data_IF_997725061350
#
_entry.id   IF_997725061350
#
_cell.length_a   1.000
_cell.length_b   1.000
_cell.length_c   1.000
_cell.angle_alpha   90.00
_cell.angle_beta   90.00
_cell.angle_gamma   90.00
#
_symmetry.space_group_name_H-M   'P 1'
#
loop_
_entity.id
_entity.type
_entity.pdbx_description
1 polymer ?
#
# COMPACT_ATOMS: atom_id res chain seq x y z
N UNK A 1 18.54 21.32 -0.61
CA UNK A 1 17.07 21.18 -1.46
C UNK A 1 17.31 22.38 -2.43
N UNK A 2 16.46 21.90 -3.65
CA UNK A 2 15.85 23.02 -4.87
C UNK A 2 14.78 22.03 -5.25
N UNK A 3 14.19 23.21 -5.78
CA UNK A 3 12.58 22.91 -5.94
C UNK A 3 12.43 23.62 -7.38
N UNK A 4 11.65 23.18 -8.55
CA UNK A 4 11.75 23.47 -9.60
C UNK A 4 9.95 23.64 -9.90
N UNK A 5 9.12 24.12 -10.77
CA UNK A 5 7.96 23.82 -11.35
C UNK A 5 8.07 23.68 -12.97
N UNK A 6 7.47 22.00 -13.32
CA UNK A 6 7.40 21.88 -15.17
C UNK A 6 6.27 21.79 -15.00
N UNK A 7 5.73 21.77 -16.48
CA UNK A 7 5.06 21.65 -17.50
C UNK A 7 5.21 20.65 -18.66
N UNK A 8 4.08 20.08 -18.90
CA UNK A 8 4.41 18.77 -19.69
C UNK A 8 4.76 19.63 -21.60
N UNK A 9 4.16 20.83 -21.84
CA UNK A 9 4.63 21.79 -22.80
C UNK A 9 5.79 22.19 -22.90
N UNK A 10 6.88 22.18 -21.73
CA UNK A 10 8.29 22.89 -21.84
C UNK A 10 9.04 21.39 -21.41
N UNK A 11 8.75 20.60 -20.40
CA UNK A 11 9.70 19.37 -20.01
C UNK A 11 8.32 18.40 -19.61
N UNK A 12 8.00 17.36 -20.43
CA UNK A 12 6.97 16.11 -20.17
C UNK A 12 7.79 15.38 -18.74
N UNK A 13 6.84 15.61 -17.83
CA UNK A 13 6.84 14.59 -16.62
C UNK A 13 7.46 13.10 -17.28
N UNK A 14 6.63 12.28 -17.57
CA UNK A 14 7.76 11.48 -18.34
C UNK A 14 8.52 10.97 -18.38
N UNK A 15 9.42 12.07 -19.07
CA UNK A 15 10.77 11.71 -19.98
C UNK A 15 11.91 12.23 -18.54
N UNK A 16 11.40 13.14 -17.89
CA UNK A 16 12.02 13.22 -16.51
C UNK A 16 11.96 12.00 -15.95
N UNK A 17 11.14 11.22 -15.63
CA UNK A 17 11.17 9.87 -14.92
C UNK A 17 11.63 9.04 -15.65
N UNK A 18 11.58 8.86 -17.15
CA UNK A 18 12.61 7.73 -17.25
C UNK A 18 14.15 8.05 -17.79
N UNK A 19 14.25 9.58 -17.44
CA UNK A 19 15.60 9.76 -17.26
C UNK A 19 16.23 9.62 -16.17
N UNK A 20 15.78 10.10 -15.00
CA UNK A 20 15.88 9.95 -13.64
C UNK A 20 16.01 8.76 -12.97
N UNK A 21 15.25 7.56 -13.41
CA UNK A 21 15.18 6.36 -12.80
C UNK A 21 15.79 5.58 -13.05
N UNK A 22 16.11 5.53 -14.36
CA UNK A 22 17.72 5.04 -14.71
C UNK A 22 18.68 4.39 -13.49
N UNK A 23 18.74 5.70 -12.29
CA UNK A 23 19.46 5.36 -11.65
C UNK A 23 19.29 5.45 -9.80
N UNK A 24 18.21 5.31 -10.26
CA UNK A 24 17.42 4.79 -8.86
C UNK A 24 17.43 3.67 -8.15
N UNK A 25 17.19 3.22 -6.69
CA UNK A 25 17.55 2.15 -6.39
C UNK A 25 15.85 1.80 -5.37
N UNK A 26 15.07 2.77 -5.57
CA UNK A 26 14.03 2.94 -5.07
C UNK A 26 12.86 4.00 -5.85
N UNK A 27 11.68 3.95 -6.39
CA UNK A 27 10.67 4.17 -6.54
C UNK A 27 9.21 4.37 -5.92
N UNK A 28 8.84 5.30 -5.71
CA UNK A 28 7.29 5.32 -4.76
C UNK A 28 6.15 6.29 -5.50
N UNK A 29 5.34 5.54 -6.11
CA UNK A 29 4.08 6.39 -6.53
C UNK A 29 2.90 6.27 -6.09
N UNK A 30 1.83 7.23 -5.73
CA UNK A 30 0.74 7.06 -5.20
C UNK A 30 -0.33 8.14 -6.52
N UNK A 31 -0.58 7.52 -7.35
CA UNK A 31 -1.11 8.28 -8.42
C UNK A 31 -3.25 7.94 -8.31
N UNK A 32 -4.29 8.93 -8.70
CA UNK A 32 -5.25 8.71 -8.80
C UNK A 32 -5.47 7.42 -9.54
N UNK A 33 -5.17 7.91 -10.83
CA UNK A 33 -5.16 6.79 -11.48
C UNK A 33 -3.89 6.18 -12.70
N UNK A 34 -4.52 5.11 -13.43
CA UNK A 34 -3.06 4.06 -14.04
C UNK A 34 -3.94 3.80 -15.41
N UNK A 35 -2.66 4.27 -16.80
CA UNK A 35 -3.04 3.03 -17.55
C UNK A 35 -1.63 2.63 -18.41
N UNK A 36 -2.19 1.47 -19.16
CA UNK A 36 -0.73 1.25 -19.47
C UNK A 36 0.42 1.95 -20.48
N UNK A 37 0.32 2.68 -20.83
CA UNK A 37 0.69 4.01 -21.26
C UNK A 37 1.46 4.77 -20.44
N UNK A 38 1.24 5.11 -19.37
CA UNK A 38 2.06 6.00 -17.95
C UNK A 38 2.10 4.66 -17.70
N UNK A 39 2.04 3.39 -17.37
CA UNK A 39 3.30 2.38 -16.64
C UNK A 39 4.52 2.13 -18.17
N UNK A 40 4.12 2.42 -18.81
CA UNK A 40 5.17 2.19 -20.02
C UNK A 40 6.25 2.49 -20.00
N UNK A 41 6.15 4.35 -19.77
CA UNK A 41 7.16 4.96 -19.41
C UNK A 41 7.87 4.72 -18.12
N UNK A 42 7.30 4.08 -16.86
CA UNK A 42 8.25 4.09 -16.07
C UNK A 42 8.96 2.38 -15.90
N UNK A 43 7.85 1.46 -16.50
CA UNK A 43 8.27 0.19 -16.21
C UNK A 43 9.10 -0.80 -16.60
N UNK A 44 10.27 0.10 -17.09
CA UNK A 44 11.67 -0.80 -17.46
C UNK A 44 12.77 -0.06 -16.48
N UNK A 45 12.30 0.92 -15.84
CA UNK A 45 12.57 1.33 -14.85
C UNK A 45 12.42 0.66 -13.54
N UNK A 46 11.62 0.15 -13.17
CA UNK A 46 10.84 -0.72 -12.30
C UNK A 46 10.90 -2.00 -12.34
N UNK A 47 11.43 -2.48 -13.50
CA UNK A 47 11.88 -3.91 -13.48
C UNK A 47 13.17 -4.37 -13.00
N UNK A 48 14.14 -2.74 -13.74
CA UNK A 48 15.82 -2.69 -13.50
C UNK A 48 15.97 -2.55 -11.71
N UNK A 49 14.99 -1.57 -11.28
CA UNK A 49 15.18 -1.51 -9.81
C UNK A 49 14.71 -2.67 -9.14
N UNK A 50 13.83 -3.54 -9.24
CA UNK A 50 13.56 -5.09 -8.67
C UNK A 50 14.93 -5.60 -8.89
N UNK A 51 14.93 -6.20 -9.91
CA UNK A 51 15.91 -6.56 -10.56
C UNK A 51 17.12 -6.50 -9.81
N UNK A 52 17.90 -5.46 -9.56
CA UNK A 52 18.71 -4.85 -8.90
C UNK A 52 18.95 -4.44 -7.45
N UNK A 53 17.72 -5.29 -7.02
CA UNK A 53 17.92 -5.35 -5.55
C UNK A 53 17.34 -4.26 -4.72
N UNK A 54 16.60 -3.14 -5.81
CA UNK A 54 15.81 -1.99 -5.50
C UNK A 54 14.49 -2.69 -5.09
N UNK A 55 14.03 -1.10 -4.22
CA UNK A 55 12.18 -1.46 -3.59
C UNK A 55 11.31 -0.61 -4.56
N UNK A 56 10.03 -0.87 -4.81
CA UNK A 56 8.50 -0.23 -5.76
C UNK A 56 7.59 -0.55 -5.13
N UNK A 57 7.14 0.24 -5.08
CA UNK A 57 6.00 0.69 -4.00
C UNK A 57 4.89 1.39 -5.68
N UNK A 58 3.91 1.03 -5.59
CA UNK A 58 2.86 2.08 -6.57
C UNK A 58 1.51 1.41 -5.53
N UNK A 59 1.25 2.73 -5.38
CA UNK A 59 -0.71 2.50 -4.93
C UNK A 59 -1.59 3.48 -6.14
N UNK A 60 -2.43 2.97 -6.81
CA UNK A 60 -3.64 3.75 -7.28
C UNK A 60 -5.00 3.63 -7.24
N UNK A 61 -5.96 4.73 -7.36
CA UNK A 61 -7.04 4.55 -7.32
C UNK A 61 -7.63 3.88 -8.44
N UNK A 62 -8.81 2.73 -8.44
CA UNK A 62 -9.67 2.11 -9.01
C UNK A 62 -10.52 2.27 -9.61
N UNK A 63 -10.56 3.89 -10.54
CA UNK A 63 -11.55 4.35 -11.56
C UNK A 63 -11.90 3.55 -12.72
N UNK A 64 -12.83 2.72 -13.13
CA UNK A 64 -13.02 1.43 -13.19
C UNK A 64 -13.23 2.05 -15.28
N UNK A 65 -12.98 3.44 -15.17
CA UNK A 65 -13.06 4.00 -16.33
C UNK A 65 -12.27 4.30 -17.06
N UNK A 66 -10.88 4.75 -16.20
CA UNK A 66 -9.87 5.51 -16.51
C UNK A 66 -8.66 4.28 -16.28
N UNK A 67 -8.62 3.48 -15.27
CA UNK A 67 -7.35 2.46 -14.97
C UNK A 67 -7.87 1.37 -15.53
N UNK A 68 -6.66 1.16 -16.17
CA UNK A 68 -6.37 0.38 -17.48
C UNK A 68 -6.07 -1.19 -16.84
N UNK A 69 -7.51 -2.20 -17.03
CA UNK A 69 -6.93 -3.77 -16.39
C UNK A 69 -5.34 -4.42 -16.90
N UNK A 70 -4.94 -3.75 -18.00
CA UNK A 70 -3.57 -4.76 -18.43
C UNK A 70 -2.42 -4.05 -17.59
N UNK A 71 -2.30 -2.61 -17.12
CA UNK A 71 -1.40 -2.31 -16.05
C UNK A 71 -2.00 -2.94 -14.74
N UNK A 72 -3.04 -2.99 -14.53
CA UNK A 72 -2.96 -3.84 -13.10
C UNK A 72 -2.31 -5.41 -13.34
N UNK A 73 -3.45 -6.05 -14.39
CA UNK A 73 -2.08 -7.52 -14.38
C UNK A 73 -0.80 -7.25 -14.21
N UNK A 74 -0.05 -6.52 -15.59
CA UNK A 74 1.31 -6.32 -15.02
C UNK A 74 1.71 -6.02 -13.85
N UNK A 75 1.24 -4.97 -13.17
CA UNK A 75 1.82 -4.89 -11.69
C UNK A 75 1.48 -6.48 -10.55
N UNK A 76 0.76 -6.84 -11.06
CA UNK A 76 -0.12 -8.16 -9.76
C UNK A 76 1.26 -9.20 -10.45
N UNK A 77 1.48 -9.07 -11.42
CA UNK A 77 3.20 -10.35 -11.92
C UNK A 77 4.25 -9.73 -11.64
N UNK A 78 4.10 -8.66 -11.51
CA UNK A 78 5.31 -7.74 -10.93
C UNK A 78 5.63 -8.34 -8.68
N UNK A 79 4.64 -7.80 -8.51
CA UNK A 79 4.12 -8.17 -6.98
C UNK A 79 3.99 -9.04 -6.79
N UNK A 80 4.28 -10.53 -7.37
CA UNK A 80 3.73 -11.72 -7.04
C UNK A 80 5.24 -12.05 -7.14
N UNK A 81 5.88 -12.00 -8.31
CA UNK A 81 7.37 -12.40 -8.78
C UNK A 81 8.35 -11.64 -7.65
N UNK A 82 8.08 -10.36 -7.37
CA UNK A 82 9.43 -9.71 -6.57
C UNK A 82 8.73 -8.95 -5.06
N UNK A 83 9.09 -9.95 -3.52
CA UNK A 83 9.19 -9.57 -2.56
C UNK A 83 9.00 -7.93 -2.01
N UNK A 84 9.82 -6.95 -3.00
CA UNK A 84 10.30 -5.93 -3.39
C UNK A 84 9.51 -4.87 -3.93
N UNK A 85 8.55 -5.28 -4.21
CA UNK A 85 7.68 -4.86 -4.84
C UNK A 85 6.64 -4.98 -4.05
N UNK A 86 5.99 -3.22 -3.84
CA UNK A 86 4.39 -3.39 -2.75
C UNK A 86 3.25 -2.69 -3.60
N UNK A 87 2.50 -3.19 -3.95
CA UNK A 87 1.47 -3.02 -5.26
C UNK A 87 0.10 -2.91 -4.16
N UNK A 88 -0.68 -1.85 -4.22
CA UNK A 88 -1.84 -2.01 -3.33
C UNK A 88 -3.14 -0.78 -4.19
N UNK A 89 -4.24 -0.80 -4.33
CA UNK A 89 -4.74 -0.40 -5.28
C UNK A 89 -6.31 0.37 -4.06
N UNK A 90 -6.30 1.24 -4.03
CA UNK A 90 -7.73 1.86 -3.66
C UNK A 90 -9.10 2.36 -4.24
N UNK A 91 -9.86 1.15 -3.93
CA UNK A 91 -11.73 1.03 -4.36
C UNK A 91 -12.14 1.88 -4.23
N UNK A 92 -12.54 2.77 -5.22
CA UNK A 92 -13.15 4.41 -5.08
C UNK A 92 -14.62 4.77 -5.62
N UNK A 93 -15.46 3.54 -5.48
CA UNK A 93 -16.38 3.64 -6.11
C UNK A 93 -17.37 3.00 -4.45
N UNK A 94 -17.20 4.19 -3.55
CA UNK A 94 -18.13 4.41 -2.77
C UNK A 94 -18.64 5.54 -2.40
N UNK A 95 -19.84 5.52 -3.30
CA UNK A 95 -20.70 6.74 -3.19
C UNK A 95 -21.52 7.38 -1.58
N UNK A 96 -21.05 6.57 -0.66
CA UNK A 96 -21.19 6.96 0.55
C UNK A 96 -20.01 7.67 0.99
N UNK A 97 -19.06 7.61 0.55
CA UNK A 97 -17.49 8.31 1.22
C UNK A 97 -17.33 9.75 0.56
N UNK A 98 -16.81 10.38 1.39
CA UNK A 98 -16.76 11.84 1.25
C UNK A 98 -15.60 12.30 1.13
N UNK A 99 -14.59 11.26 0.51
CA UNK A 99 -12.95 10.89 0.63
C UNK A 99 -12.67 10.61 -0.63
N UNK A 100 -12.21 11.13 -1.54
CA UNK A 100 -12.03 10.61 -2.97
C UNK A 100 -10.12 10.14 -2.78
N UNK A 101 -9.55 8.81 -3.00
CA UNK A 101 -8.46 8.51 -3.77
C UNK A 101 -7.80 9.70 -4.63
N UNK A 102 -7.23 10.18 -4.76
CA UNK A 102 -6.65 11.60 -5.66
C UNK A 102 -5.54 12.11 -5.45
N UNK A 103 -4.28 11.27 -4.56
CA UNK A 103 -2.97 12.12 -5.03
C UNK A 103 -2.51 11.57 -6.38
N UNK A 104 -1.35 12.83 -6.32
CA UNK A 104 -0.40 12.47 -7.13
C UNK A 104 0.72 12.52 -6.74
N UNK A 105 1.92 11.99 -6.25
CA UNK A 105 2.88 11.88 -5.21
C UNK A 105 3.80 10.82 -6.09
N UNK A 106 4.70 11.75 -6.33
CA UNK A 106 6.00 10.63 -6.80
C UNK A 106 7.41 10.56 -6.32
N UNK A 107 8.39 9.68 -6.03
CA UNK A 107 9.76 10.25 -5.72
C UNK A 107 10.64 8.81 -5.80
N UNK A 108 11.69 9.26 -5.96
CA UNK A 108 12.31 7.89 -6.12
C UNK A 108 14.34 8.93 -5.11
N UNK A 109 15.10 7.81 -5.40
CA UNK A 109 15.99 7.82 -4.55
C UNK A 109 17.23 6.67 -5.40
N UNK A 110 18.88 7.21 -5.22
CA UNK A 110 19.85 6.11 -5.80
C UNK A 110 20.72 5.85 -4.70
N UNK A 111 20.22 6.61 -3.23
CA UNK A 111 21.56 5.84 -2.35
C UNK A 111 20.66 6.48 -0.93
N UNK A 112 19.30 6.62 -0.63
CA UNK A 112 18.70 6.63 0.33
C UNK A 112 18.94 7.70 1.57
N UNK A 113 20.04 8.62 0.67
CA UNK A 113 19.75 10.00 1.58
C UNK A 113 19.58 11.27 0.64
N UNK A 114 19.81 10.85 -0.54
CA UNK A 114 19.15 12.52 -1.56
C UNK A 114 17.93 11.72 -2.21
N UNK A 115 16.75 12.68 -2.57
CA UNK A 115 15.52 12.32 -2.67
C UNK A 115 15.36 13.04 -4.08
N UNK A 116 14.58 12.83 -4.83
CA UNK A 116 13.69 13.57 -6.05
C UNK A 116 12.07 13.39 -5.65
N UNK A 117 11.27 13.97 -4.83
CA UNK A 117 9.90 14.33 -5.29
C UNK A 117 9.00 14.56 -6.06
N UNK A 118 8.11 14.36 -6.48
CA UNK A 118 7.42 15.36 -7.57
C UNK A 118 5.57 15.03 -6.76
N UNK A 119 4.87 16.65 -6.93
CA UNK A 119 4.07 16.49 -6.63
C UNK A 119 3.03 17.79 -7.55
N UNK A 120 1.95 17.41 -8.16
CA UNK A 120 1.68 18.26 -8.88
C UNK A 120 -0.23 17.23 -9.23
N UNK A 121 -0.37 18.03 -10.82
CA UNK A 121 -1.66 17.12 -11.34
C UNK A 121 -1.44 15.60 -12.20
N UNK A 122 0.04 15.51 -12.88
CA UNK A 122 0.12 14.28 -13.34
C UNK A 122 -0.30 13.01 -12.45
N UNK A 123 -1.66 12.28 -12.85
CA UNK A 123 -1.78 11.06 -13.24
C UNK A 123 -0.77 10.04 -13.99
N UNK A 124 -0.48 8.90 -13.26
CA UNK A 124 0.41 7.74 -14.06
C UNK A 124 0.04 7.46 -15.05
N UNK A 125 -0.70 7.79 -16.14
CA UNK A 125 -1.20 7.88 -17.50
C UNK A 125 -0.50 8.43 -18.65
N UNK A 126 -0.64 8.04 -19.49
CA UNK A 126 0.23 8.52 -20.85
C UNK A 126 -0.50 10.15 -20.99
N UNK A 127 -1.31 10.50 -20.69
CA UNK A 127 -1.78 11.66 -20.73
C UNK A 127 -1.49 12.93 -19.75
N UNK A 128 -1.69 12.24 -18.02
CA UNK A 128 -0.65 13.26 -17.77
C UNK A 128 0.87 13.17 -17.34
N UNK A 129 1.23 11.97 -17.81
CA UNK A 129 3.12 12.09 -18.03
C UNK A 129 3.24 12.85 -19.05
N UNK A 130 2.58 12.87 -20.60
CA UNK A 130 2.97 13.17 -21.75
C UNK A 130 2.44 14.75 -22.26
N UNK A 131 1.28 14.59 -22.29
CA UNK A 131 0.55 15.48 -23.34
C UNK A 131 -0.21 16.37 -22.76
N UNK A 132 -1.45 15.56 -21.50
CA UNK A 132 -2.22 17.11 -20.73
C UNK A 132 -1.48 18.18 -20.47
N UNK A 133 -2.29 19.51 -20.43
CA UNK A 133 -1.85 20.92 -19.45
C UNK A 133 -1.78 20.29 -18.16
N UNK A 134 -0.36 20.06 -17.27
CA UNK A 134 -0.02 19.26 -16.31
C UNK A 134 1.23 20.30 -15.21
N UNK A 135 0.74 20.45 -13.86
CA UNK A 135 1.66 21.21 -13.42
C UNK A 135 2.13 20.55 -11.96
N UNK A 136 3.84 20.21 -12.62
CA UNK A 136 4.14 19.54 -11.60
C UNK A 136 5.18 20.75 -10.34
N UNK A 137 5.34 20.36 -8.89
CA UNK A 137 6.52 20.72 -8.44
C UNK A 137 7.77 19.45 -8.49
N UNK A 138 9.30 19.72 -8.57
CA UNK A 138 10.03 19.09 -8.47
C UNK A 138 10.83 19.51 -7.16
N UNK A 139 10.87 18.66 -6.13
CA UNK A 139 11.91 19.04 -5.13
C UNK A 139 13.00 17.78 -4.82
N UNK A 140 14.07 18.73 -4.83
CA UNK A 140 15.30 17.69 -4.59
C UNK A 140 15.63 17.89 -3.48
N UNK A 141 16.23 16.90 -2.26
CA UNK A 141 16.90 17.34 -1.22
C UNK A 141 17.17 15.69 -0.56
N UNK A 142 17.88 16.13 0.81
CA UNK A 142 17.82 14.81 1.80
C UNK A 142 16.56 14.52 2.21
N UNK A 143 16.41 13.02 2.82
CA UNK A 143 15.57 12.55 3.44
C UNK A 143 14.94 13.69 4.61
N UNK A 144 15.69 13.78 5.63
CA UNK A 144 15.27 15.08 6.47
C UNK A 144 15.06 16.17 6.14
N UNK A 145 15.00 16.56 4.81
CA UNK A 145 14.59 17.56 4.53
C UNK A 145 13.00 18.19 4.87
N UNK A 146 12.62 19.40 5.18
CA UNK A 146 11.02 19.05 5.60
C UNK A 146 9.79 18.48 4.67
N UNK A 147 10.24 19.22 3.44
CA UNK A 147 8.81 18.91 2.22
C UNK A 147 9.21 17.31 1.50
N UNK A 148 10.84 16.94 1.85
CA UNK A 148 11.00 15.45 1.57
C UNK A 148 9.89 14.45 2.80
N UNK A 149 10.34 15.01 3.49
CA UNK A 149 10.07 14.04 4.83
C UNK A 149 8.52 14.26 5.05
N UNK A 150 7.92 15.61 4.67
CA UNK A 150 6.62 15.45 4.46
C UNK A 150 5.98 14.64 3.40
N UNK A 151 6.45 14.76 2.24
CA UNK A 151 6.06 13.92 1.41
C UNK A 151 6.35 11.91 1.17
N UNK A 152 7.53 11.55 1.94
CA UNK A 152 7.39 10.68 3.05
C UNK A 152 6.60 9.90 3.69
N UNK A 153 6.66 10.85 4.72
CA UNK A 153 4.98 10.79 5.85
C UNK A 153 4.33 10.83 5.01
N UNK A 154 3.56 11.30 3.78
CA UNK A 154 2.09 11.16 3.00
C UNK A 154 1.93 9.73 2.61
N UNK A 155 3.20 9.73 1.73
CA UNK A 155 3.13 8.37 1.16
C UNK A 155 2.81 7.17 1.95
N UNK A 156 3.90 6.76 3.18
CA UNK A 156 3.10 5.73 4.04
C UNK A 156 2.49 6.03 4.58
N UNK A 157 1.39 6.70 5.07
CA UNK A 157 -0.08 7.16 5.68
C UNK A 157 -0.70 6.48 4.10
N UNK A 158 -0.19 6.92 2.79
CA UNK A 158 -0.97 6.12 2.13
C UNK A 158 -1.12 4.75 2.34
N UNK A 159 0.35 4.29 2.13
CA UNK A 159 0.51 2.68 2.22
C UNK A 159 -0.35 1.82 3.65
N UNK A 160 -0.42 2.52 4.73
CA UNK A 160 -0.85 2.14 6.16
C UNK A 160 -2.17 2.33 5.84
N UNK A 161 -3.09 2.71 4.68
CA UNK A 161 -4.74 3.42 4.85
C UNK A 161 -4.96 2.09 4.49
N UNK A 162 -6.48 1.81 5.78
CA UNK A 162 -7.18 0.32 5.56
C UNK A 162 -8.11 -0.18 4.62
N UNK A 163 -8.23 1.23 3.96
CA UNK A 163 -9.19 1.04 2.50
C UNK A 163 -8.26 0.50 1.52
N UNK A 164 -6.98 0.36 1.37
CA UNK A 164 -5.95 -0.13 0.54
C UNK A 164 -6.01 -2.03 0.30
N UNK A 165 -6.05 -2.64 -0.76
CA UNK A 165 -6.16 -3.70 -0.67
C UNK A 165 -5.23 -3.54 -1.89
N UNK A 166 -4.25 -4.99 -1.73
CA UNK A 166 -3.15 -6.22 -2.72
C UNK A 166 -3.83 -7.21 -3.53
N UNK A 167 -3.87 -6.37 -4.66
CA UNK A 167 -4.86 -7.07 -6.15
C UNK A 167 -3.58 -8.78 -6.41
N UNK A 168 -4.58 -9.41 -6.43
CA UNK A 168 -4.07 -10.75 -7.52
C UNK A 168 -4.63 -11.21 -8.34
N UNK A 169 -4.63 -12.33 -8.96
CA UNK A 169 -4.32 -12.29 -10.30
C UNK A 169 -6.23 -12.32 -10.21
N UNK A 170 -7.15 -12.97 -9.44
CA UNK A 170 -8.38 -12.90 -9.55
C UNK A 170 -9.13 -11.64 -9.75
N UNK A 171 -8.52 -10.78 -8.79
CA UNK A 171 -9.07 -9.27 -8.95
C UNK A 171 -8.40 -8.91 -9.95
N UNK A 172 -7.65 -8.89 -10.74
CA UNK A 172 -6.98 -8.66 -12.05
C UNK A 172 -8.64 -8.82 -13.37
N UNK A 173 -8.59 -10.41 -13.31
CA UNK A 173 -9.46 -10.85 -14.02
C UNK A 173 -10.98 -10.32 -13.73
N UNK A 174 -11.05 -10.04 -12.84
CA UNK A 174 -12.78 -9.79 -12.47
C UNK A 174 -13.19 -8.18 -12.41
N UNK A 175 -11.77 -7.28 -12.14
CA UNK A 175 -11.68 -5.87 -12.34
C UNK A 175 -11.75 -6.12 -14.19
N UNK A 176 -11.02 -6.40 -14.80
CA UNK A 176 -10.99 -6.75 -16.27
C UNK A 176 -12.56 -6.58 -16.69
N UNK A 177 -13.47 -7.49 -15.95
CA UNK A 177 -15.04 -7.90 -16.79
C UNK A 177 -15.51 -6.99 -16.12
N UNK A 178 -15.40 -6.52 -14.93
CA UNK A 178 -15.66 -5.06 -13.85
C UNK A 178 -15.62 -3.57 -15.49
N UNK A 179 -14.29 -3.39 -15.81
CA UNK A 179 -14.03 -2.19 -16.91
C UNK A 179 -14.83 -2.37 -18.01
N UNK A 180 -14.88 -3.73 -18.57
CA UNK A 180 -15.25 -3.82 -20.17
C UNK A 180 -16.93 -3.40 -20.18
N UNK A 181 -17.59 -3.79 -18.61
CA UNK A 181 -18.86 -3.76 -18.70
C UNK A 181 -19.30 -1.82 -18.52
N UNK A 182 -17.99 -1.51 -17.61
CA UNK A 182 -18.47 -0.18 -16.90
C UNK A 182 -18.54 0.90 -18.28
N UNK A 183 -17.58 0.47 -19.43
CA UNK A 183 -17.15 0.71 -20.32
C UNK A 183 -18.56 1.40 -21.54
N UNK A 184 -19.33 0.69 -21.87
CA UNK A 184 -20.78 0.43 -22.14
C UNK A 184 -21.65 1.53 -21.79
N UNK A 185 -22.00 1.68 -20.21
CA UNK A 185 -22.54 2.22 -19.30
C UNK A 185 -22.20 3.86 -18.85
N UNK A 186 -22.94 4.88 -19.54
CA UNK A 186 -22.87 6.38 -19.30
C UNK A 186 -22.67 6.89 -17.79
N UNK A 187 -21.92 7.65 -17.64
CA UNK A 187 -21.29 8.59 -15.93
C UNK A 187 -22.30 8.92 -15.20
N UNK A 188 -23.29 9.37 -15.95
CA UNK A 188 -24.40 10.38 -15.30
C UNK A 188 -25.80 9.20 -14.54
N UNK A 189 -25.57 8.34 -14.85
CA UNK A 189 -26.50 7.17 -14.28
C UNK A 189 -26.44 5.90 -13.53
N UNK A 190 -27.10 5.83 -12.37
CA UNK A 190 -27.17 4.57 -11.63
C UNK A 190 -26.18 3.14 -12.15
N UNK A 191 -25.27 2.91 -11.52
CA UNK A 191 -25.15 1.56 -12.18
C UNK A 191 -26.03 0.32 -12.06
N UNK A 192 -26.40 -0.56 -12.89
CA UNK A 192 -27.43 -1.49 -12.64
C UNK A 192 -26.72 -1.96 -11.61
N UNK A 193 -27.71 -2.95 -11.44
CA UNK A 193 -27.30 -3.85 -9.89
C UNK A 193 -26.14 -5.25 -9.99
N UNK A 194 -26.00 -5.50 -10.80
CA UNK A 194 -25.19 -6.75 -11.21
C UNK A 194 -24.00 -5.92 -11.61
N UNK A 195 -23.39 -4.81 -11.96
CA UNK A 195 -22.11 -3.86 -11.40
C UNK A 195 -22.26 -3.62 -10.55
N UNK A 196 -23.13 -3.53 -9.64
CA UNK A 196 -22.51 -2.96 -7.97
C UNK A 196 -22.37 -4.38 -7.31
N UNK A 197 -22.88 -5.55 -7.87
CA UNK A 197 -22.88 -6.34 -7.12
C UNK A 197 -21.17 -6.90 -7.58
N UNK A 198 -20.92 -7.25 -8.92
CA UNK A 198 -19.39 -7.71 -9.34
C UNK A 198 -18.32 -6.24 -8.23
N UNK A 199 -18.53 -5.18 -7.88
CA UNK A 199 -17.50 -4.21 -7.20
C UNK A 199 -17.92 -4.26 -6.02
N UNK A 200 -18.66 -4.86 -5.18
CA UNK A 200 -19.25 -5.75 -4.06
C UNK A 200 -18.05 -6.89 -3.76
N UNK A 201 -18.60 -7.81 -4.97
CA UNK A 201 -17.50 -9.10 -4.88
C UNK A 201 -16.13 -8.51 -5.26
N UNK A 202 -15.61 -7.24 -6.23
CA UNK A 202 -14.33 -7.28 -5.91
C UNK A 202 -13.57 -7.02 -4.82
N UNK A 203 -14.91 -5.88 -3.75
CA UNK A 203 -13.83 -5.47 -2.45
C UNK A 203 -13.89 -6.45 -1.50
N UNK A 204 -14.37 -7.99 -1.77
CA UNK A 204 -14.15 -8.94 -0.68
C UNK A 204 -12.73 -9.88 -1.19
N UNK A 205 -12.52 -9.69 -2.81
CA UNK A 205 -11.17 -10.43 -3.25
C UNK A 205 -10.17 -9.13 -3.13
N UNK A 206 -9.76 -9.44 -2.07
CA UNK A 206 -8.81 -8.82 -1.35
C UNK A 206 -8.01 -10.26 -0.70
N UNK A 207 -6.76 -10.56 -1.12
CA UNK A 207 -6.11 -11.42 -0.85
C UNK A 207 -5.90 -10.15 0.30
N UNK A 208 -5.76 -11.38 1.64
CA UNK A 208 -5.10 -11.02 2.78
C UNK A 208 -3.84 -11.39 2.19
N UNK A 209 -2.35 -11.00 2.86
CA UNK A 209 -1.35 -11.73 2.37
C UNK A 209 -1.40 -13.03 2.74
N UNK A 210 -1.25 -13.98 2.20
CA UNK A 210 -1.00 -15.78 2.73
C UNK A 210 -0.29 -16.51 2.06
N UNK A 211 0.39 -17.35 2.82
CA UNK A 211 0.92 -18.35 2.42
C UNK A 211 2.44 -18.65 3.68
N UNK A 212 3.09 -19.80 3.83
CA UNK A 212 3.86 -20.09 4.43
C UNK A 212 4.78 -19.35 4.41
N UNK A 213 5.26 -18.83 3.48
CA UNK A 213 6.94 -18.04 2.55
C UNK A 213 6.01 -16.67 2.67
N UNK A 214 4.86 -15.84 2.61
CA UNK A 214 4.86 -14.31 3.38
C UNK A 214 5.19 -13.82 4.65
N UNK A 215 6.32 -12.90 4.12
CA UNK A 215 6.63 -11.93 5.34
C UNK A 215 6.09 -10.62 5.16
N UNK A 216 5.95 -9.89 6.17
CA UNK A 216 5.55 -8.72 6.10
C UNK A 216 6.33 -7.75 5.45
N UNK A 217 5.78 -6.60 4.73
CA UNK A 217 6.64 -5.98 3.65
C UNK A 217 6.73 -4.16 4.16
N UNK A 218 5.57 -4.32 4.95
CA UNK A 218 5.14 -2.80 5.04
C UNK A 218 5.15 -2.54 6.85
N UNK A 219 5.85 -1.33 7.62
CA UNK A 219 5.58 -1.14 8.60
C UNK A 219 4.16 -1.22 9.40
N UNK A 220 2.83 -1.19 8.75
CA UNK A 220 2.04 -1.49 9.37
C UNK A 220 1.43 -3.30 9.14
N UNK A 221 2.00 -4.08 8.57
CA UNK A 221 1.99 -5.70 8.43
C UNK A 221 3.13 -6.11 9.15
N UNK A 222 4.25 -5.31 9.31
CA UNK A 222 4.75 -5.51 10.79
C UNK A 222 4.05 -5.60 11.75
N UNK A 223 3.97 -5.14 12.47
CA UNK A 223 2.84 -4.45 13.63
C UNK A 223 1.84 -5.18 14.03
N UNK A 224 1.21 -5.37 12.86
CA UNK A 224 -0.07 -6.70 12.75
C UNK A 224 0.43 -8.13 12.72
N UNK A 225 1.24 -8.06 12.10
CA UNK A 225 2.16 -9.51 12.56
C UNK A 225 2.66 -10.12 14.10
N UNK A 226 3.21 -9.08 14.37
CA UNK A 226 3.78 -8.96 15.87
C UNK A 226 2.92 -9.48 16.72
N UNK A 227 1.61 -8.25 17.03
CA UNK A 227 0.91 -8.62 17.75
C UNK A 227 -0.47 -9.96 17.10
N UNK A 228 0.07 -10.66 16.48
CA UNK A 228 -1.00 -11.65 15.70
C UNK A 228 -0.21 -12.95 16.79
N UNK A 229 1.17 -12.97 16.70
CA UNK A 229 2.21 -13.81 17.55
C UNK A 229 1.94 -13.29 18.76
N UNK A 230 1.52 -12.11 19.27
CA UNK A 230 2.04 -12.05 20.94
C UNK A 230 0.47 -12.32 21.59
N UNK A 231 -0.38 -11.90 21.02
CA UNK A 231 -1.79 -12.53 20.81
C UNK A 231 -1.92 -13.99 21.41
N UNK A 232 -1.29 -14.45 20.18
CA UNK A 232 -1.82 -15.79 20.14
C UNK A 232 -0.23 -16.82 21.33
N UNK A 233 0.20 -16.44 21.39
CA UNK A 233 1.04 -16.61 22.58
C UNK A 233 0.74 -16.62 24.11
N UNK A 234 -0.59 -15.40 24.42
CA UNK A 234 -1.26 -15.28 25.08
C UNK A 234 -2.40 -16.32 25.65
N UNK A 235 -2.96 -16.99 24.53
CA UNK A 235 -4.06 -18.07 24.66
C UNK A 235 -3.69 -19.19 24.68
N UNK A 236 -1.82 -19.80 24.96
CA UNK A 236 -1.63 -20.77 25.32
C UNK A 236 -1.95 -21.29 26.58
N UNK A 237 -2.39 -22.47 26.47
CA UNK A 237 -2.60 -22.71 28.04
C UNK A 237 -1.78 -23.08 29.01
N UNK A 238 -0.47 -23.64 28.68
CA UNK A 238 0.64 -24.20 29.48
C UNK A 238 1.80 -22.03 29.83
N UNK A 239 1.35 -21.36 29.69
CA UNK A 239 1.54 -20.11 30.45
C UNK A 239 1.11 -19.43 31.31
N UNK A 240 1.16 -20.11 32.31
CA UNK A 240 0.95 -19.17 33.52
C UNK A 240 0.84 -17.75 33.61
N UNK A 241 -0.37 -17.12 33.95
CA UNK A 241 -0.76 -15.82 33.84
C UNK A 241 -1.08 -15.16 34.96
N UNK A 242 -0.59 -13.94 35.77
CA UNK A 242 -1.21 -13.31 36.47
C UNK A 242 -2.10 -12.30 35.60
N UNK A 243 -3.62 -12.01 36.45
CA UNK A 243 -4.97 -11.34 35.92
C UNK A 243 -4.95 -11.20 34.83
N UNK A 244 -6.17 -11.12 33.78
CA UNK A 244 -6.55 -10.90 32.24
C UNK A 244 -6.11 -10.05 31.58
N UNK A 245 -5.50 -10.68 30.32
CA UNK A 245 -4.70 -10.10 29.48
C UNK A 245 -5.17 -10.43 27.62
N UNK A 246 -6.15 -9.45 27.76
CA UNK A 246 -6.80 -9.02 26.34
C UNK A 246 -6.09 -8.47 25.57
N UNK A 247 -4.68 -7.62 26.07
CA UNK A 247 -4.27 -6.37 25.32
C UNK A 247 -2.59 -6.68 25.85
N UNK A 248 -1.88 -6.36 24.68
CA UNK A 248 -0.16 -6.34 24.30
C UNK A 248 0.30 -4.64 24.83
N UNK A 249 1.35 -5.15 25.64
CA UNK A 249 2.11 -3.84 26.05
C UNK A 249 2.55 -3.33 24.54
N UNK A 250 2.95 -2.06 24.28
CA UNK A 250 3.40 -1.24 23.17
C UNK A 250 5.31 -1.74 23.17
N UNK A 251 5.68 -1.90 24.01
CA UNK A 251 7.42 -2.63 24.46
C UNK A 251 7.22 -3.80 24.34
N UNK A 252 6.53 -4.68 23.84
CA UNK A 252 6.71 -5.94 23.53
C UNK A 252 6.37 -6.15 21.95
N UNK A 253 5.20 -5.07 21.34
CA UNK A 253 4.83 -4.84 19.90
C UNK A 253 6.30 -4.19 19.34
N UNK A 254 6.92 -3.24 20.29
CA UNK A 254 8.31 -2.58 19.48
C UNK A 254 9.97 -4.22 19.44
N UNK A 255 10.19 -4.86 20.29
CA UNK A 255 10.62 -6.07 20.37
C UNK A 255 10.39 -6.84 19.01
N UNK A 256 9.09 -7.40 18.83
CA UNK A 256 8.70 -8.45 18.24
C UNK A 256 8.61 -7.88 16.66
N UNK A 257 8.40 -6.45 16.46
CA UNK A 257 8.23 -6.06 15.13
C UNK A 257 10.14 -5.86 14.90
N UNK A 258 10.96 -5.52 15.73
CA UNK A 258 12.26 -5.56 15.33
C UNK A 258 12.85 -6.45 15.21
N UNK A 259 12.59 -7.42 15.85
CA UNK A 259 12.52 -9.41 15.74
C UNK A 259 12.34 -9.52 13.63
N UNK A 260 11.31 -9.16 13.79
CA UNK A 260 10.29 -9.42 12.63
C UNK A 260 10.90 -8.90 11.57
N UNK A 261 11.84 -7.69 11.67
CA UNK A 261 12.32 -6.98 10.82
C UNK A 261 13.76 -7.16 10.01
N UNK A 262 14.29 -7.38 11.33
CA UNK A 262 15.26 -8.35 10.96
C UNK A 262 15.40 -9.61 10.51
N UNK A 263 14.60 -10.44 10.80
CA UNK A 263 14.17 -11.76 9.71
C UNK A 263 14.16 -11.80 8.72
N UNK A 264 13.20 -10.76 8.09
CA UNK A 264 12.69 -10.58 6.83
C UNK A 264 13.80 -10.01 6.10
N UNK A 265 14.76 -9.34 6.27
CA UNK A 265 15.67 -8.21 6.00
C UNK A 265 15.38 -7.15 5.27
N UNK A 266 14.75 -7.15 5.92
CA UNK A 266 13.69 -5.52 5.53
C UNK A 266 14.11 -4.15 5.76
N UNK A 267 13.87 -3.49 4.55
CA UNK A 267 14.34 -1.87 4.36
C UNK A 267 13.85 -0.95 5.48
N UNK A 268 13.65 -1.52 6.45
CA UNK A 268 13.32 -0.75 7.81
C UNK A 268 14.16 0.17 8.63
N UNK A 269 13.85 1.62 9.15
CA UNK A 269 14.67 2.38 9.95
C UNK A 269 14.47 2.17 10.97
N UNK A 270 15.36 1.32 11.66
CA UNK A 270 15.63 0.89 13.25
C UNK A 270 15.36 2.28 14.17
N UNK A 271 16.44 3.02 13.63
CA UNK A 271 16.72 4.30 14.89
C UNK A 271 15.23 5.03 15.01
N UNK A 272 14.18 5.07 14.08
CA UNK A 272 12.82 5.70 14.66
C UNK A 272 11.66 4.64 14.06
N UNK A 273 12.31 3.21 15.10
CA UNK A 273 11.18 2.37 15.23
C UNK A 273 10.27 2.43 16.25
N UNK A 274 10.20 2.97 17.18
CA UNK A 274 9.20 3.30 18.32
C UNK A 274 8.23 3.96 17.75
N UNK A 275 8.48 5.43 17.13
CA UNK A 275 7.61 6.51 16.71
C UNK A 275 6.81 5.86 15.54
N UNK A 276 7.69 5.02 14.47
CA UNK A 276 7.06 4.38 13.40
C UNK A 276 6.17 3.55 13.70
N UNK A 277 5.76 2.73 14.63
CA UNK A 277 4.91 1.77 15.38
C UNK A 277 3.99 2.87 16.06
N UNK A 278 3.99 3.90 16.68
CA UNK A 278 3.41 4.53 17.62
C UNK A 278 2.03 4.87 16.28
N UNK A 279 3.23 5.93 15.40
CA UNK A 279 1.89 6.74 14.24
C UNK A 279 1.18 5.33 13.94
N UNK A 280 1.76 3.90 13.18
CA UNK A 280 1.22 3.38 12.72
C UNK A 280 -0.21 2.58 13.85
N UNK A 281 0.04 2.39 14.50
CA UNK A 281 -0.64 2.34 15.83
C UNK A 281 -2.17 3.21 15.75
N UNK A 282 -1.69 4.34 16.33
CA UNK A 282 -2.49 5.66 16.30
C UNK A 282 -3.93 5.83 15.10
N UNK A 283 -2.80 5.91 13.90
CA UNK A 283 -3.98 6.14 12.46
C UNK A 283 -4.45 5.24 11.99
N UNK A 284 -4.72 3.98 12.78
CA UNK A 284 -5.39 2.75 12.53
C UNK A 284 -6.23 2.50 13.69
N UNK A 285 -6.09 2.96 14.91
CA UNK A 285 -7.19 2.65 15.85
C UNK A 285 -8.26 3.69 15.64
N UNK A 286 -9.95 2.54 15.54
CA UNK A 286 -10.93 3.35 15.67
C UNK A 286 -11.77 2.51 16.97
N UNK A 287 -12.59 3.81 17.38
CA UNK A 287 -13.86 3.36 18.68
C UNK A 287 -15.19 2.46 18.00
N UNK A 288 -15.67 1.03 18.13
CA UNK A 288 -16.42 0.60 17.90
C UNK A 288 -17.82 1.47 17.42
N UNK A 289 -18.26 1.77 16.16
CA UNK A 289 -17.85 0.53 15.47
C UNK A 289 -17.66 1.11 14.13
N UNK A 290 -16.76 1.91 14.33
CA UNK A 290 -15.87 1.80 12.50
C UNK A 290 -15.07 0.99 11.95
N UNK A 291 -16.14 0.55 10.79
CA UNK A 291 -15.25 -0.81 10.13
C UNK A 291 -14.21 -0.38 9.15
N UNK A 292 -13.44 -1.18 9.66
CA UNK A 292 -12.08 -0.77 9.08
C UNK A 292 -10.59 -0.81 10.21
N UNK A 293 -10.95 -0.52 11.43
CA UNK A 293 -9.62 -0.38 12.04
C UNK A 293 -9.08 -1.52 12.16
N UNK A 294 -7.76 -1.23 12.44
CA UNK A 294 -7.13 -2.99 12.49
C UNK A 294 -6.45 -3.08 14.15
N UNK A 295 -6.55 -1.54 14.98
CA UNK A 295 -6.04 -1.74 16.39
C UNK A 295 -6.81 -1.31 17.19
N UNK A 296 -7.26 -1.92 18.30
CA UNK A 296 -8.33 -1.28 19.45
C UNK A 296 -7.25 -1.25 20.81
N UNK A 297 -7.59 0.01 21.27
CA UNK A 297 -6.46 0.70 22.49
C UNK A 297 -7.61 -0.04 23.60
N UNK A 298 -6.47 -0.23 24.92
CA UNK A 298 -7.37 -0.52 25.95
C UNK A 298 -7.93 0.84 27.09
N UNK A 299 -9.16 0.93 27.31
CA UNK A 299 -9.82 1.75 28.21
C UNK A 299 -8.98 1.85 29.13
N UNK A 300 -8.51 3.28 29.71
CA UNK A 300 -8.06 3.27 31.34
C UNK A 300 -6.56 2.61 31.51
N UNK A 301 -5.87 1.94 30.40
CA UNK A 301 -4.90 1.59 30.40
C UNK A 301 -3.97 2.16 29.25
N UNK A 302 -2.82 3.12 30.00
CA UNK A 302 -1.78 4.14 28.26
C UNK A 302 -0.92 2.36 28.02
N UNK A 303 -0.81 2.86 26.46
CA UNK A 303 0.12 1.55 25.67
C UNK A 303 -0.33 0.54 25.52
N UNK A 304 -1.10 -0.07 25.80
CA UNK A 304 -2.18 -1.36 25.84
C UNK A 304 -2.70 -1.50 24.60
N UNK A 305 -2.74 -2.49 23.42
CA UNK A 305 -2.95 -2.40 22.19
C UNK A 305 -3.51 -4.25 22.29
N UNK A 306 -4.39 -4.25 21.11
CA UNK A 306 -5.25 -5.60 20.43
C UNK A 306 -5.31 -5.39 19.45
N UNK A 307 -5.62 -6.69 18.37
CA UNK A 307 -6.31 -6.56 16.80
C UNK A 307 -8.02 -6.63 17.16
N UNK A 308 -8.28 -5.76 16.30
CA UNK A 308 -9.72 -6.05 16.22
C UNK A 308 -9.96 -6.84 14.67
N UNK A 309 -11.07 -7.35 14.57
CA UNK A 309 -11.47 -8.70 13.41
C UNK A 309 -10.67 -7.81 12.01
N UNK A 310 -10.79 -6.67 11.77
CA UNK A 310 -10.14 -6.57 10.83
C UNK A 310 -8.54 -6.49 10.53
N UNK A 311 -8.13 -6.35 12.11
CA UNK A 311 -6.70 -6.56 12.32
C UNK A 311 -6.00 -7.81 12.02
N UNK A 312 -6.97 -8.95 12.53
CA UNK A 312 -7.13 -10.32 12.56
C UNK A 312 -6.76 -10.89 11.10
N UNK A 313 -8.08 -10.43 10.41
CA UNK A 313 -8.17 -11.05 9.05
C UNK A 313 -6.77 -10.57 8.07
N UNK A 314 -6.55 -9.08 8.40
CA UNK A 314 -5.37 -8.71 7.48
C UNK A 314 -4.53 -9.70 6.57
N UNK A 315 -3.78 -10.24 7.60
CA UNK A 315 -2.52 -10.89 7.51
C UNK A 315 -3.21 -12.89 8.07
N UNK A 316 -4.41 -13.78 6.79
CA UNK A 316 -4.34 -14.99 6.72
C UNK A 316 -3.00 -15.85 6.97
N UNK A 317 -2.66 -16.44 8.08
CA UNK A 317 -1.49 -17.19 7.84
C UNK A 317 -2.25 -18.68 7.10
N UNK A 318 -2.13 -19.23 6.08
CA UNK A 318 -2.82 -20.43 5.88
C UNK A 318 -2.38 -21.80 7.12
N UNK A 319 -3.22 -21.91 7.53
CA UNK A 319 -3.21 -23.08 8.29
C UNK A 319 -3.60 -24.45 7.46
N UNK A 320 -2.03 -24.95 7.16
CA UNK A 320 -2.02 -26.40 6.59
C UNK A 320 -3.77 -27.29 6.97
N UNK A 321 -4.37 -27.13 6.42
CA UNK A 321 -5.35 -28.45 6.22
C UNK A 321 -5.24 -29.50 5.39
N UNK A 322 -3.53 -29.67 6.31
CA UNK A 322 -3.40 -31.13 6.61
C UNK A 322 -4.07 -31.87 7.83
N UNK A 323 -4.78 -32.44 7.95
CA UNK A 323 -5.31 -33.72 8.68
C UNK A 323 -6.49 -34.18 8.16
N UNK A 324 -6.16 -35.39 7.39
CA UNK A 324 -7.25 -36.21 7.18
C UNK A 324 -7.82 -36.74 6.00
N UNK A 325 -8.11 -37.49 5.42
CA UNK A 325 -8.86 -39.13 5.40
C UNK A 325 -7.63 -39.57 4.59
N UNK A 326 -6.88 -40.57 5.17
CA UNK A 326 -6.61 -42.22 4.97
C UNK A 326 -8.31 -43.18 5.08
N UNK A 327 -8.44 -43.48 3.64
CA UNK A 327 -8.62 -44.83 3.49
C UNK A 327 -9.55 -44.92 1.92
#
# INVERSE_FOLDING_TARGET
MSTSVIQNSDVALGELMRTELNGADKFCAASAFLNSGGLGAVFPAVERILEGEGAVSIVHGADFRITDPRAISSLVKLNDHYARMIYRVHLGWDLSQSHRFHPKLYFWTADYSSYTAVVGSSNLTNGGLFSNTEVNSIIRGNADEGPIAQCLGIFDGILAHSSLITPNEEFAEKYSELYERATDYPVKTQPPEDLQDLYRELQTLTIEPSGPDWQPRTQLEFVVKALQILESRQTDPNVIRDSAVDFVHLRDIYAEVERLAREADADYDFSAIETSIRGRINENIGNPPRTGAYFIRAGGMSGQYRLSDAGWSMIRERCDTQTGSNH
#
